data_IF_778032235288
#
_entry.id   IF_778032235288
#
_cell.length_a   1.000
_cell.length_b   1.000
_cell.length_c   1.000
_cell.angle_alpha   90.00
_cell.angle_beta   90.00
_cell.angle_gamma   90.00
#
_symmetry.space_group_name_H-M   'P 1'
#
loop_
_entity.id
_entity.type
_entity.pdbx_description
1 polymer ?
#
# COMPACT_ATOMS: atom_id res chain seq x y z
N UNK A 1 1.77 58.53 29.63
CA UNK A 1 3.09 57.94 29.33
C UNK A 1 2.81 56.88 28.60
N UNK A 2 3.58 57.53 26.99
CA UNK A 2 3.63 56.23 26.06
C UNK A 2 4.15 55.35 26.20
N UNK A 3 3.94 54.21 26.12
CA UNK A 3 4.75 52.97 25.96
C UNK A 3 5.96 52.84 25.04
N UNK A 4 6.65 53.42 25.23
CA UNK A 4 7.96 52.53 23.57
C UNK A 4 7.96 51.57 23.63
N UNK A 5 7.08 51.11 22.04
CA UNK A 5 7.19 49.89 21.13
C UNK A 5 8.54 49.53 21.51
N UNK A 6 9.52 48.66 21.72
CA UNK A 6 10.58 47.70 21.32
C UNK A 6 9.64 47.30 20.61
N UNK A 7 10.33 47.72 18.77
CA UNK A 7 11.01 46.76 17.84
C UNK A 7 11.44 45.55 17.88
N UNK A 8 11.00 44.74 17.39
CA UNK A 8 12.35 43.23 16.98
C UNK A 8 12.99 43.78 15.94
N UNK A 9 14.64 43.22 16.66
CA UNK A 9 16.23 44.04 15.55
C UNK A 9 16.39 42.61 14.67
N UNK A 10 16.78 43.30 13.69
CA UNK A 10 17.32 42.41 12.58
C UNK A 10 18.47 41.11 13.07
N UNK A 11 19.35 41.55 14.02
CA UNK A 11 19.89 40.42 14.79
C UNK A 11 19.31 39.21 15.51
N UNK A 12 18.28 39.71 15.80
CA UNK A 12 17.67 38.55 16.44
C UNK A 12 16.78 37.54 15.56
N UNK A 13 16.04 38.31 14.44
CA UNK A 13 15.88 37.86 12.91
C UNK A 13 16.60 36.81 12.63
N UNK A 14 18.09 37.38 12.41
CA UNK A 14 19.06 36.78 12.11
C UNK A 14 19.84 34.87 12.59
N UNK A 15 19.22 35.65 13.63
CA UNK A 15 19.77 34.08 14.58
C UNK A 15 18.44 33.20 14.69
N UNK A 16 17.31 33.42 15.07
CA UNK A 16 15.98 32.35 14.86
C UNK A 16 16.04 32.09 13.07
N UNK A 17 16.39 32.77 12.33
CA UNK A 17 16.30 32.03 11.26
C UNK A 17 17.69 31.03 10.80
N UNK A 18 19.08 31.25 11.33
CA UNK A 18 19.84 29.97 11.13
C UNK A 18 19.79 28.92 12.59
N UNK A 19 18.77 28.93 13.24
CA UNK A 19 18.31 28.23 14.21
C UNK A 19 17.43 27.07 13.56
N UNK A 20 16.48 28.20 13.00
CA UNK A 20 15.51 26.86 11.80
C UNK A 20 16.00 26.64 10.89
N UNK A 21 16.98 26.85 10.19
CA UNK A 21 17.67 26.09 9.37
C UNK A 21 18.27 24.81 9.51
N UNK A 22 19.26 24.71 10.54
CA UNK A 22 19.49 23.44 11.74
C UNK A 22 18.26 22.71 11.86
N UNK A 23 17.88 22.97 12.43
CA UNK A 23 16.61 22.40 12.75
C UNK A 23 15.57 21.76 11.40
N UNK A 24 15.67 22.89 10.51
CA UNK A 24 14.58 22.21 9.55
C UNK A 24 15.58 20.71 8.36
N UNK A 25 16.96 21.57 8.62
CA UNK A 25 18.12 19.87 7.82
C UNK A 25 17.72 19.03 8.18
N UNK A 26 17.43 18.36 9.94
CA UNK A 26 17.35 17.46 10.59
C UNK A 26 15.80 17.15 10.50
N UNK A 27 15.04 17.76 11.04
CA UNK A 27 13.33 17.54 11.00
C UNK A 27 12.72 17.04 9.79
N UNK A 28 13.30 17.42 8.86
CA UNK A 28 12.79 17.40 7.75
C UNK A 28 12.71 16.07 6.87
N UNK A 29 14.19 15.07 6.59
CA UNK A 29 14.47 14.24 6.60
C UNK A 29 13.58 13.21 7.44
N UNK A 30 13.34 13.59 9.09
CA UNK A 30 13.23 12.23 10.08
C UNK A 30 11.68 12.71 9.42
N UNK A 31 10.84 13.69 9.56
CA UNK A 31 9.29 13.91 9.12
C UNK A 31 8.86 12.73 7.54
N UNK A 32 9.81 13.06 6.71
CA UNK A 32 9.72 12.16 5.59
C UNK A 32 9.63 10.71 5.88
N UNK A 33 10.68 10.36 6.55
CA UNK A 33 10.99 8.90 6.89
C UNK A 33 9.75 8.59 7.84
N UNK A 34 8.84 9.00 8.82
CA UNK A 34 8.00 8.69 10.21
C UNK A 34 6.59 8.82 9.10
N UNK A 35 6.69 9.50 8.22
CA UNK A 35 5.08 9.39 7.00
C UNK A 35 5.41 8.15 6.17
N UNK A 36 6.35 7.90 5.47
CA UNK A 36 6.89 6.71 4.78
C UNK A 36 6.69 5.13 5.96
N UNK A 37 7.20 5.09 6.93
CA UNK A 37 6.81 4.19 8.10
C UNK A 37 5.24 4.18 8.26
N UNK A 38 4.85 4.92 8.69
CA UNK A 38 3.43 5.17 8.77
C UNK A 38 2.37 4.89 7.64
N UNK A 39 2.79 4.90 6.20
CA UNK A 39 1.76 4.33 4.86
C UNK A 39 2.44 3.22 4.52
N UNK A 40 3.53 2.54 5.09
CA UNK A 40 4.05 1.02 5.00
C UNK A 40 3.33 -0.22 5.71
N UNK A 41 2.46 0.59 7.31
CA UNK A 41 1.73 -0.05 8.03
C UNK A 41 0.42 -0.11 7.51
N UNK A 42 -0.19 0.93 6.65
CA UNK A 42 -1.59 0.77 5.78
C UNK A 42 -1.47 -0.28 4.51
N UNK A 43 -0.20 -0.08 3.44
CA UNK A 43 0.53 -0.99 2.48
C UNK A 43 0.38 -2.71 3.28
N UNK A 44 0.85 -2.83 4.23
CA UNK A 44 0.79 -4.08 5.27
C UNK A 44 -0.61 -4.55 5.69
N UNK A 45 -1.69 -3.75 5.98
CA UNK A 45 -2.75 -3.68 6.26
C UNK A 45 -3.45 -3.83 4.52
N UNK A 46 -3.81 -3.40 3.90
CA UNK A 46 -3.99 -3.65 2.75
C UNK A 46 -3.43 -4.88 1.83
N UNK A 47 -2.13 -5.35 2.23
CA UNK A 47 -1.83 -6.89 1.67
C UNK A 47 -2.39 -8.03 2.56
N UNK A 48 -2.51 -8.19 3.73
CA UNK A 48 -3.34 -8.72 4.61
C UNK A 48 -4.88 -9.01 4.09
N UNK A 49 -5.62 -8.17 3.92
CA UNK A 49 -6.53 -7.68 3.37
C UNK A 49 -6.80 -8.70 2.60
N UNK A 50 -5.96 -8.27 1.61
CA UNK A 50 -6.18 -9.31 -0.09
C UNK A 50 -6.38 -10.55 0.52
N UNK A 51 -5.10 -10.93 0.60
CA UNK A 51 -4.82 -12.31 1.34
C UNK A 51 -5.72 -12.98 1.96
N UNK A 52 -6.55 -13.02 2.77
CA UNK A 52 -7.29 -13.35 3.62
C UNK A 52 -8.83 -13.24 2.38
N UNK A 53 -9.19 -11.83 1.68
CA UNK A 53 -9.78 -11.98 0.56
C UNK A 53 -10.07 -12.93 -0.11
N UNK A 54 -8.76 -13.12 -0.81
CA UNK A 54 -8.20 -14.01 -2.06
C UNK A 54 -8.28 -15.31 -1.34
N UNK A 55 -8.07 -15.94 -0.11
CA UNK A 55 -7.93 -17.36 0.31
C UNK A 55 -9.42 -17.46 0.73
N UNK A 56 -10.20 -16.91 1.16
CA UNK A 56 -11.71 -17.23 1.13
C UNK A 56 -12.36 -17.38 0.29
N UNK A 57 -11.56 -16.64 -1.20
CA UNK A 57 -12.64 -17.00 -2.37
C UNK A 57 -12.56 -18.22 -3.10
N UNK A 58 -11.42 -18.09 -2.66
CA UNK A 58 -10.70 -19.30 -3.71
C UNK A 58 -11.17 -21.03 -2.67
N UNK A 59 -11.60 -20.67 -1.79
CA UNK A 59 -12.20 -21.55 -0.11
C UNK A 59 -13.26 -21.95 -0.95
N UNK A 60 -14.24 -20.73 -0.82
CA UNK A 60 -15.70 -20.94 -1.42
C UNK A 60 -15.73 -21.71 -3.01
N UNK A 61 -14.80 -21.29 -4.02
CA UNK A 61 -14.86 -21.53 -5.25
C UNK A 61 -14.22 -23.08 -5.20
N UNK A 62 -13.79 -23.62 -4.46
CA UNK A 62 -13.45 -25.15 -4.65
C UNK A 62 -14.63 -25.98 -3.52
N UNK A 63 -15.37 -25.28 -2.72
CA UNK A 63 -16.75 -25.62 -2.57
C UNK A 63 -17.75 -25.79 -3.57
N UNK A 64 -17.55 -25.10 -4.77
CA UNK A 64 -18.47 -24.51 -5.64
C UNK A 64 -17.88 -25.74 -6.61
N UNK A 65 -16.77 -26.24 -6.95
CA UNK A 65 -16.59 -27.27 -8.04
C UNK A 65 -16.66 -28.29 -7.38
N UNK A 66 -17.06 -28.76 -6.19
CA UNK A 66 -17.34 -29.80 -5.27
C UNK A 66 -18.72 -30.03 -5.79
N UNK A 67 -19.51 -29.15 -5.76
CA UNK A 67 -20.92 -29.33 -5.75
C UNK A 67 -21.41 -29.56 -7.53
N UNK A 68 -20.21 -29.19 -7.83
CA UNK A 68 -20.51 -29.50 -9.65
C UNK A 68 -21.17 -28.31 -10.09
N UNK A 69 -20.59 -26.98 -9.90
CA UNK A 69 -21.02 -25.73 -10.76
C UNK A 69 -20.05 -25.51 -11.25
N UNK A 70 -20.46 -24.30 -12.29
CA UNK A 70 -19.13 -24.42 -13.74
C UNK A 70 -19.15 -23.35 -12.98
N UNK A 71 -17.53 -22.94 -12.91
CA UNK A 71 -17.41 -22.13 -12.33
C UNK A 71 -16.65 -20.99 -13.82
N UNK A 72 -16.75 -19.70 -13.92
CA UNK A 72 -15.65 -19.04 -14.85
C UNK A 72 -14.14 -18.80 -14.39
N UNK A 73 -13.81 -19.06 -14.96
CA UNK A 73 -12.04 -18.47 -14.36
C UNK A 73 -11.98 -17.11 -13.55
N UNK A 74 -11.54 -17.35 -12.29
CA UNK A 74 -10.86 -16.12 -12.22
C UNK A 74 -9.93 -15.11 -13.09
N UNK A 75 -9.75 -13.88 -13.65
CA UNK A 75 -8.99 -12.97 -13.98
C UNK A 75 -8.64 -12.14 -13.02
N UNK A 76 -7.50 -11.17 -13.37
CA UNK A 76 -7.44 -9.94 -12.93
C UNK A 76 -8.46 -8.91 -12.68
N UNK A 77 -9.19 -8.64 -13.30
CA UNK A 77 -10.50 -7.98 -13.44
C UNK A 77 -11.56 -8.30 -12.38
N UNK A 78 -11.71 -9.54 -12.37
CA UNK A 78 -12.52 -9.99 -11.30
C UNK A 78 -12.25 -10.37 -10.36
N UNK A 79 -10.65 -10.32 -10.11
CA UNK A 79 -10.92 -10.32 -8.05
C UNK A 79 -10.57 -8.88 -7.68
N UNK A 80 -10.55 -7.75 -8.40
CA UNK A 80 -10.10 -6.96 -8.17
C UNK A 80 -10.91 -5.60 -7.17
N UNK A 81 -12.82 -6.07 -7.92
CA UNK A 81 -13.76 -5.45 -6.95
C UNK A 81 -13.97 -6.45 -5.32
N UNK A 82 -13.24 -7.81 -5.59
CA UNK A 82 -13.65 -8.83 -4.48
C UNK A 82 -12.53 -8.58 -2.94
N UNK A 83 -11.29 -8.05 -3.58
CA UNK A 83 -10.30 -7.11 -2.31
C UNK A 83 -10.55 -5.67 -2.23
N UNK A 84 -11.40 -5.25 -2.96
CA UNK A 84 -11.79 -3.44 -2.71
C UNK A 84 -12.83 -3.15 -3.14
N UNK A 85 -13.84 -4.19 -2.33
CA UNK A 85 -15.03 -3.73 -2.66
C UNK A 85 -15.92 -2.17 -2.33
N UNK A 86 -15.37 -1.17 -1.46
CA UNK A 86 -15.11 -0.16 -1.16
C UNK A 86 -14.49 1.45 -2.12
N UNK A 87 -13.87 0.52 -3.01
CA UNK A 87 -12.82 1.18 -3.91
C UNK A 87 -11.33 2.01 -3.09
N UNK A 88 -11.35 1.61 -2.14
CA UNK A 88 -10.03 2.07 -1.43
C UNK A 88 -8.92 2.88 -2.00
N UNK A 89 -8.54 3.83 -1.74
CA UNK A 89 -7.22 3.86 -2.27
C UNK A 89 -5.45 3.97 -2.09
N UNK A 90 -5.00 4.10 -2.87
CA UNK A 90 -3.47 3.28 -1.97
C UNK A 90 -3.12 4.67 -1.18
N UNK A 91 -1.92 3.97 -0.21
CA UNK A 91 -1.88 5.14 1.01
C UNK A 91 -1.36 6.21 0.28
N UNK A 92 -0.27 6.43 -0.59
CA UNK A 92 0.26 7.24 -0.70
C UNK A 92 -0.46 8.26 -2.18
N UNK A 93 -1.72 7.94 -2.44
CA UNK A 93 -2.30 8.27 -3.35
C UNK A 93 -1.94 7.55 -5.16
N UNK A 94 -2.69 8.64 -5.61
CA UNK A 94 -2.52 8.07 -7.55
C UNK A 94 -3.67 7.18 -7.75
N UNK A 95 -4.09 6.18 -7.11
CA UNK A 95 -5.38 5.47 -7.31
C UNK A 95 -5.96 4.48 -6.46
N UNK A 96 -6.29 3.43 -6.96
CA UNK A 96 -6.85 2.22 -6.35
C UNK A 96 -6.03 1.49 -5.50
N UNK A 97 -5.94 0.79 -4.39
CA UNK A 97 -5.40 0.13 -2.98
C UNK A 97 -4.73 -0.70 -3.57
N UNK A 98 -5.58 -1.60 -5.13
CA UNK A 98 -5.01 -3.02 -5.70
C UNK A 98 -5.26 -2.26 -7.44
N UNK A 99 -3.96 -3.04 -7.89
CA UNK A 99 -4.40 -3.07 -9.34
C UNK A 99 -3.51 -4.45 -9.49
N UNK A 100 -2.61 -4.63 -10.93
CA UNK A 100 -2.16 -5.75 -11.55
C UNK A 100 -1.03 -5.62 -11.92
N UNK A 101 -0.50 -4.97 -10.69
CA UNK A 101 1.14 -4.81 -10.70
C UNK A 101 1.17 -3.60 -8.89
N UNK A 102 2.00 -4.36 -8.54
CA UNK A 102 2.69 -3.18 -7.07
C UNK A 102 3.48 -1.80 -7.77
N UNK A 103 2.67 -1.06 -7.06
CA UNK A 103 3.40 0.46 -7.64
C UNK A 103 4.18 0.77 -6.20
N UNK A 104 5.34 1.05 -6.00
CA UNK A 104 6.42 1.70 -5.11
C UNK A 104 6.08 2.81 -5.07
N UNK A 105 5.41 3.75 -6.06
CA UNK A 105 5.06 5.41 -6.19
C UNK A 105 3.72 5.31 -5.55
N UNK A 106 2.62 4.85 -5.80
CA UNK A 106 1.30 4.74 -4.50
C UNK A 106 1.29 4.19 -3.99
N UNK A 107 1.98 3.17 -3.56
CA UNK A 107 2.00 2.01 -2.63
C UNK A 107 0.38 0.98 -2.65
N UNK A 108 0.01 0.60 -4.05
CA UNK A 108 -0.66 -0.24 -4.69
C UNK A 108 -0.12 -1.37 -4.19
N UNK A 109 -0.85 -2.45 -3.60
CA UNK A 109 -0.75 -3.70 -3.42
C UNK A 109 -0.74 -4.67 -5.23
N UNK A 110 0.06 -5.27 -5.56
CA UNK A 110 -0.36 -5.88 -7.10
C UNK A 110 -0.65 -7.07 -7.15
N UNK A 111 -1.66 -7.33 -7.96
CA UNK A 111 -2.68 -8.73 -7.71
C UNK A 111 -2.41 -9.63 -9.12
N UNK A 112 -1.85 -10.48 -9.03
CA UNK A 112 -2.18 -11.34 -10.42
C UNK A 112 -2.67 -12.46 -10.42
N UNK A 113 -3.80 -13.22 -11.47
CA UNK A 113 -4.52 -13.91 -11.08
C UNK A 113 -3.78 -14.88 -12.73
N UNK A 114 -3.57 -15.96 -12.53
CA UNK A 114 -3.41 -16.90 -13.80
C UNK A 114 -4.11 -18.51 -13.87
N UNK A 115 -3.79 -19.06 -14.49
CA UNK A 115 -5.04 -20.62 -14.46
C UNK A 115 -6.00 -20.95 -15.00
N UNK A 116 -7.12 -21.97 -15.32
CA UNK A 116 -8.00 -21.87 -15.58
C UNK A 116 -9.04 -22.23 -14.39
N UNK A 117 -10.67 -22.02 -14.78
CA UNK A 117 -11.65 -21.90 -13.87
C UNK A 117 -11.03 -23.13 -12.78
N UNK A 118 -11.08 -23.13 -11.48
CA UNK A 118 -10.94 -24.19 -10.39
C UNK A 118 -9.31 -24.67 -10.26
N UNK A 119 -8.37 -24.19 -11.47
CA UNK A 119 -6.96 -24.14 -10.72
C UNK A 119 -6.06 -22.98 -10.82
N UNK A 120 -6.48 -21.56 -10.60
CA UNK A 120 -6.49 -20.75 -9.97
C UNK A 120 -5.02 -20.02 -9.66
N UNK A 121 -4.12 -19.66 -9.81
CA UNK A 121 -3.01 -19.40 -9.09
C UNK A 121 -3.10 -17.50 -8.77
N UNK A 122 -3.13 -17.45 -7.59
CA UNK A 122 -2.86 -15.48 -7.57
C UNK A 122 -1.98 -15.16 -6.31
N UNK A 123 -1.02 -14.20 -7.08
CA UNK A 123 -0.15 -14.02 -6.77
C UNK A 123 -0.18 -12.31 -6.44
N UNK A 124 -0.03 -11.77 -4.73
CA UNK A 124 -0.77 -11.30 -4.81
C UNK A 124 1.24 -10.29 -3.89
N UNK A 125 1.17 -9.26 -4.51
CA UNK A 125 3.09 -8.54 -4.48
C UNK A 125 2.55 -7.36 -3.98
N UNK A 126 3.91 -6.95 -2.30
CA UNK A 126 3.84 -5.90 -1.80
C UNK A 126 4.65 -4.80 -2.82
N UNK A 127 4.18 -4.02 -3.06
CA UNK A 127 5.34 -2.77 -3.58
C UNK A 127 6.63 -2.35 -2.64
N UNK A 128 7.67 -2.31 -2.85
CA UNK A 128 8.51 -2.72 -2.85
C UNK A 128 9.52 -0.58 -2.55
N UNK A 129 8.83 -0.56 -1.51
CA UNK A 129 9.18 1.11 -1.33
C UNK A 129 10.87 0.92 -0.57
N UNK A 130 11.75 1.91 -1.23
CA UNK A 130 13.30 1.86 -0.90
C UNK A 130 14.14 1.50 -1.68
N UNK A 131 13.81 1.01 -2.46
CA UNK A 131 15.06 -0.01 -3.15
C UNK A 131 16.00 -1.20 -2.26
N UNK A 132 15.69 -1.13 -1.13
CA UNK A 132 16.23 -2.10 -0.34
C UNK A 132 15.62 -3.45 0.38
N UNK A 133 14.83 -4.00 -0.68
CA UNK A 133 14.45 -5.66 -0.29
C UNK A 133 15.01 -6.18 -1.65
N UNK A 134 15.54 -7.26 -1.71
CA UNK A 134 16.36 -7.87 -2.55
C UNK A 134 15.19 -8.58 -3.34
N UNK A 135 14.74 -8.85 -4.15
CA UNK A 135 12.99 -9.42 -4.18
C UNK A 135 11.58 -8.48 -3.44
N UNK A 136 10.87 -8.39 -4.27
CA UNK A 136 9.22 -7.68 -4.17
C UNK A 136 8.91 -9.32 -2.94
N UNK A 137 8.86 -8.82 -2.07
CA UNK A 137 8.02 -10.08 -0.93
C UNK A 137 6.74 -10.01 -1.71
N UNK A 138 6.75 -11.53 -2.50
CA UNK A 138 5.12 -12.09 -3.03
C UNK A 138 5.01 -12.83 -2.10
N UNK A 139 3.66 -13.26 -2.00
CA UNK A 139 2.64 -14.51 -1.88
C UNK A 139 1.83 -15.14 -3.14
N UNK A 140 2.34 -16.20 -3.07
CA UNK A 140 1.30 -16.97 -3.93
C UNK A 140 0.25 -17.66 -3.36
N UNK A 141 -0.99 -17.82 -4.06
CA UNK A 141 -1.96 -18.54 -3.26
C UNK A 141 -2.64 -19.20 -4.50
N UNK A 142 -2.43 -20.93 -4.48
CA UNK A 142 -2.97 -21.81 -5.74
C UNK A 142 -3.91 -22.67 -4.91
N UNK A 143 -5.02 -23.01 -6.22
CA UNK A 143 -6.60 -23.71 -5.90
C UNK A 143 -5.78 -25.22 -6.35
N UNK A 144 -4.56 -25.26 -6.74
CA UNK A 144 -4.25 -27.02 -5.93
C UNK A 144 -2.94 -26.69 -4.99
N UNK A 145 -2.68 -27.77 -4.10
CA UNK A 145 -3.82 -29.35 -3.24
C UNK A 145 -4.53 -29.36 -2.60
N UNK A 146 -5.77 -29.75 -2.89
CA UNK A 146 -6.38 -30.22 -1.85
C UNK A 146 -6.86 -32.03 -2.75
#
# INVERSE_FOLDING_TARGET
MKRAQSGFTLIELMIVVAIIAILAAIAIPAYNQYIREAQMSKVTDHYDGAYRALKAELSKRAAQSARGENLTALNNTSVLPIVNPENRTAPIGGGLAYGTSASATTGMVGITVSGAAGQETIIITRPNFLNAMNGTPNVTISAGNI
#
